data_IF_965404499141
#
_entry.id   IF_965404499141
#
_cell.length_a   1.000
_cell.length_b   1.000
_cell.length_c   1.000
_cell.angle_alpha   90.00
_cell.angle_beta   90.00
_cell.angle_gamma   90.00
#
_symmetry.space_group_name_H-M   'P 1'
#
loop_
_entity.id
_entity.type
_entity.pdbx_description
1 polymer ?
#
# COMPACT_ATOMS: atom_id res chain seq x y z
N UNK A 1 8.04 -22.32 -0.59
CA UNK A 1 6.88 -22.40 -1.04
C UNK A 1 6.01 -21.80 0.08
N UNK A 2 6.14 -20.77 1.15
CA UNK A 2 5.24 -19.84 1.66
C UNK A 2 5.83 -18.15 1.46
N UNK A 3 7.31 -17.91 1.22
CA UNK A 3 7.41 -16.63 1.14
C UNK A 3 7.31 -16.41 -0.58
N UNK A 4 7.10 -17.05 -1.37
CA UNK A 4 6.74 -17.40 -3.17
C UNK A 4 5.47 -17.21 -3.18
N UNK A 5 4.55 -17.61 -2.51
CA UNK A 5 2.96 -17.44 -2.41
C UNK A 5 2.40 -16.34 -1.89
N UNK A 6 2.91 -15.89 -0.86
CA UNK A 6 3.20 -14.67 -0.04
C UNK A 6 3.06 -13.11 -1.41
N UNK A 7 4.49 -13.58 -1.99
CA UNK A 7 4.88 -12.71 -3.26
C UNK A 7 4.19 -12.76 -4.52
N UNK A 8 2.97 -13.95 -4.68
CA UNK A 8 2.35 -13.72 -5.75
C UNK A 8 1.34 -13.04 -5.34
N UNK A 9 0.56 -13.80 -3.77
CA UNK A 9 -1.08 -13.10 -3.70
C UNK A 9 -0.95 -11.36 -3.53
N UNK A 10 0.73 -10.85 -3.25
CA UNK A 10 0.80 -9.49 -2.95
C UNK A 10 0.76 -8.60 -4.23
N UNK A 11 1.67 -9.29 -5.28
CA UNK A 11 1.13 -8.56 -6.69
C UNK A 11 -0.55 -8.95 -7.17
N UNK A 12 -1.03 -9.85 -6.47
CA UNK A 12 -2.30 -10.27 -7.25
C UNK A 12 -2.56 -9.16 -6.98
N UNK A 13 -2.80 -8.46 -5.15
CA UNK A 13 -3.10 -7.61 -4.65
C UNK A 13 -2.90 -5.99 -5.34
N UNK A 14 -1.56 -5.97 -5.30
CA UNK A 14 -1.24 -4.51 -5.88
C UNK A 14 0.06 -4.90 -6.24
N UNK A 15 0.07 -4.48 -7.90
CA UNK A 15 1.30 -4.67 -8.60
C UNK A 15 1.92 -3.04 -8.92
N UNK A 16 2.69 -2.84 -8.04
CA UNK A 16 3.14 -1.48 -8.63
C UNK A 16 3.61 -1.12 -9.98
N UNK A 17 4.34 -2.00 -10.67
CA UNK A 17 4.64 -2.14 -12.27
C UNK A 17 3.64 -2.24 -12.54
N UNK A 18 2.34 -2.52 -12.94
CA UNK A 18 0.88 -2.57 -13.66
C UNK A 18 0.33 -1.65 -13.08
N UNK A 19 0.58 -0.42 -12.08
CA UNK A 19 -0.43 0.10 -11.58
C UNK A 19 -0.79 1.47 -12.71
N UNK A 20 0.09 1.93 -12.92
CA UNK A 20 0.02 3.34 -14.56
C UNK A 20 -1.07 2.31 -15.21
N UNK A 21 -1.02 1.45 -15.64
CA UNK A 21 -2.26 0.45 -16.52
C UNK A 21 -3.36 0.21 -16.23
N UNK A 22 -3.46 0.58 -14.83
CA UNK A 22 -5.24 0.26 -14.30
C UNK A 22 -5.51 1.57 -14.87
N UNK A 23 -7.06 1.21 -14.78
CA UNK A 23 -8.07 2.29 -14.94
C UNK A 23 -8.19 3.64 -13.11
N UNK A 24 -8.28 4.52 -13.78
CA UNK A 24 -8.44 5.52 -12.88
C UNK A 24 -9.05 5.07 -11.36
N UNK A 25 -9.91 4.58 -11.79
CA UNK A 25 -11.11 3.79 -10.80
C UNK A 25 -10.57 2.42 -10.14
N UNK A 26 -9.66 2.05 -10.75
CA UNK A 26 -8.78 0.58 -10.00
C UNK A 26 -7.72 1.40 -9.76
N UNK A 27 -6.74 2.45 -9.80
CA UNK A 27 -5.81 2.92 -9.22
C UNK A 27 -6.13 3.52 -8.07
N UNK A 28 -7.46 3.85 -8.19
CA UNK A 28 -7.93 4.91 -6.39
C UNK A 28 -8.55 3.61 -5.29
N UNK A 29 -8.87 3.02 -6.03
CA UNK A 29 -9.52 1.53 -4.95
C UNK A 29 -8.10 1.27 -4.77
N UNK A 30 -6.75 0.65 -5.39
CA UNK A 30 -5.57 0.36 -4.48
C UNK A 30 -5.24 0.70 -3.65
N UNK A 31 -4.95 2.62 -3.70
CA UNK A 31 -4.48 3.27 -3.24
C UNK A 31 -5.21 3.60 -1.63
N UNK A 32 -6.41 3.44 -1.99
CA UNK A 32 -7.49 3.16 -0.72
C UNK A 32 -7.15 2.31 0.11
N UNK A 33 -7.22 0.84 -0.41
CA UNK A 33 -6.36 -0.40 0.67
C UNK A 33 -5.18 -0.35 1.25
N UNK A 34 -4.61 0.59 0.63
CA UNK A 34 -2.66 0.61 1.21
C UNK A 34 -3.57 1.58 2.35
N UNK A 35 -4.33 2.30 2.27
CA UNK A 35 -4.00 3.73 3.25
C UNK A 35 -5.13 3.23 4.26
N UNK A 36 -6.12 2.48 4.03
CA UNK A 36 -6.96 1.20 5.06
C UNK A 36 -5.77 0.48 5.68
N UNK A 37 -5.08 -0.59 5.49
CA UNK A 37 -3.94 -1.18 5.79
C UNK A 37 -2.91 -0.46 6.82
N UNK A 38 -2.37 1.04 6.32
CA UNK A 38 -1.64 1.39 7.38
C UNK A 38 -2.44 1.94 8.91
N UNK A 39 -3.52 2.02 8.15
CA UNK A 39 -4.65 3.08 9.46
C UNK A 39 -4.94 1.42 10.50
N UNK A 40 -4.98 0.38 10.05
CA UNK A 40 -5.46 -0.82 10.70
C UNK A 40 -4.28 -1.57 11.42
N UNK A 41 -3.17 -0.90 11.19
CA UNK A 41 -2.19 -1.43 11.30
C UNK A 41 -1.69 -3.07 11.13
N UNK A 42 -2.39 -3.18 10.24
CA UNK A 42 -2.01 -4.76 9.60
C UNK A 42 -0.69 -4.59 9.05
N UNK A 43 -0.58 -4.06 8.21
CA UNK A 43 0.94 -3.95 7.51
C UNK A 43 1.92 -2.14 7.76
N UNK A 44 3.26 -3.30 8.38
CA UNK A 44 3.93 -4.48 8.24
C UNK A 44 3.28 -5.28 9.46
N UNK A 45 3.26 -6.54 9.69
CA UNK A 45 2.42 -7.56 10.05
C UNK A 45 3.27 -7.33 11.77
N UNK A 46 3.05 -7.56 12.49
CA UNK A 46 3.82 -7.90 14.25
C UNK A 46 4.71 -8.57 14.07
N UNK A 47 4.76 -9.96 13.71
CA UNK A 47 5.06 -11.02 13.40
C UNK A 47 6.47 -11.05 12.84
N UNK A 48 6.47 -9.57 11.77
CA UNK A 48 7.53 -9.13 10.88
C UNK A 48 8.42 -8.51 11.53
N UNK A 49 7.16 -7.06 12.14
CA UNK A 49 8.02 -5.81 12.50
C UNK A 49 8.86 -6.40 13.62
N UNK A 50 8.53 -7.66 14.84
CA UNK A 50 9.75 -8.45 15.97
C UNK A 50 10.83 -8.36 15.59
N UNK A 51 10.86 -9.01 14.51
CA UNK A 51 12.46 -9.32 13.75
C UNK A 51 13.02 -8.16 13.23
N UNK A 52 12.15 -8.14 12.38
CA UNK A 52 13.03 -6.50 11.71
C UNK A 52 12.36 -5.15 12.07
N UNK A 53 13.17 -4.93 13.34
CA UNK A 53 12.78 -3.32 13.83
C UNK A 53 12.55 -2.61 13.14
N UNK A 54 13.67 -2.31 11.86
CA UNK A 54 13.62 -1.11 11.30
C UNK A 54 12.16 -1.49 10.13
N UNK A 55 11.66 -1.99 10.08
CA UNK A 55 10.54 -2.58 9.19
C UNK A 55 9.08 -1.43 9.84
N UNK A 56 9.36 -1.46 11.41
CA UNK A 56 8.11 -0.72 11.90
C UNK A 56 8.12 1.22 11.27
N UNK A 57 6.68 1.34 11.31
CA UNK A 57 6.47 2.43 10.71
C UNK A 57 6.40 3.29 11.85
N UNK A 58 6.94 4.39 12.07
CA UNK A 58 6.89 5.39 12.97
C UNK A 58 5.60 6.40 12.53
N UNK A 59 5.10 6.68 13.32
CA UNK A 59 3.92 7.91 13.47
C UNK A 59 3.52 8.61 12.13
N UNK A 60 4.71 9.55 12.11
CA UNK A 60 5.17 10.59 11.30
C UNK A 60 5.35 9.74 9.85
N UNK A 61 6.02 8.23 10.05
CA UNK A 61 5.96 8.14 8.83
C UNK A 61 4.47 7.24 7.87
N UNK A 62 3.84 6.97 8.91
CA UNK A 62 2.31 6.72 8.12
C UNK A 62 1.49 7.94 8.07
N UNK A 63 2.10 8.87 8.85
CA UNK A 63 0.74 9.98 8.40
C UNK A 63 1.44 10.78 6.83
N UNK A 64 2.86 10.76 6.58
CA UNK A 64 3.42 11.17 5.09
C UNK A 64 2.82 10.29 4.33
N UNK A 65 2.90 8.78 3.99
CA UNK A 65 2.55 8.02 3.31
C UNK A 65 1.05 8.03 2.63
N UNK A 66 0.04 8.10 4.01
CA UNK A 66 -1.00 8.20 3.86
C UNK A 66 -1.81 9.70 3.52
N UNK A 67 -1.30 10.78 3.37
CA UNK A 67 -0.90 11.61 2.94
C UNK A 67 -0.35 12.25 1.62
N UNK A 68 0.24 11.69 1.22
CA UNK A 68 1.00 11.14 -0.63
C UNK A 68 0.17 10.57 -1.11
N UNK A 69 -0.64 9.36 -0.85
CA UNK A 69 -1.43 8.49 -1.09
C UNK A 69 -2.78 8.84 -1.80
N UNK A 70 -3.34 9.93 -0.22
CA UNK A 70 -4.57 10.76 -0.53
C UNK A 70 -4.41 11.83 -1.82
N UNK A 71 -3.59 12.38 -1.64
CA UNK A 71 -2.77 13.62 -2.79
C UNK A 71 -3.01 12.49 -4.24
N UNK A 72 -1.90 11.67 -4.57
CA UNK A 72 -1.74 11.00 -5.90
C UNK A 72 -3.32 10.57 -5.97
N UNK A 73 -4.10 9.64 -4.64
CA UNK A 73 -5.52 9.70 -5.49
C UNK A 73 -6.00 10.55 -6.33
N UNK A 74 -6.24 11.68 -5.23
CA UNK A 74 -7.01 12.91 -6.13
C UNK A 74 -6.55 13.45 -7.07
N UNK A 75 -5.51 13.58 -7.90
CA UNK A 75 -4.57 13.29 -8.87
C UNK A 75 -5.22 12.55 -9.96
N UNK A 76 -4.85 10.87 -9.62
CA UNK A 76 -5.67 10.06 -10.34
C UNK A 76 -6.79 10.53 -11.19
N UNK A 77 -7.77 11.01 -9.89
CA UNK A 77 -8.98 11.32 -10.17
C UNK A 77 -9.25 12.28 -10.59
N UNK A 78 -8.50 13.73 -11.08
CA UNK A 78 -8.66 14.90 -11.88
C UNK A 78 -8.23 14.92 -13.18
N UNK A 79 -7.31 14.04 -13.33
CA UNK A 79 -7.19 13.99 -15.26
C UNK A 79 -8.43 13.49 -16.09
N UNK A 80 -9.03 14.63 -16.62
CA UNK A 80 -9.92 14.97 -17.39
C UNK A 80 -9.83 16.07 -18.11
#
# INVERSE_FOLDING_TARGET
>A
MLLDSHNKEGKENLNFSELGNYSQRKQGNKLDRIIKQIKSEQMPSHSYTFIHRNAKLTKENKALLMRWMERTNDSVSKEN
#
